data_IF_890798194307
#
_entry.id   IF_890798194307
#
_cell.length_a   1.000
_cell.length_b   1.000
_cell.length_c   1.000
_cell.angle_alpha   90.00
_cell.angle_beta   90.00
_cell.angle_gamma   90.00
#
_symmetry.space_group_name_H-M   'P 1'
#
loop_
_entity.id
_entity.type
_entity.pdbx_description
1 polymer ?
#
# COMPACT_ATOMS: atom_id res chain seq x y z
N UNK A 1 8.51 -10.62 24.10
CA UNK A 1 7.57 -10.67 23.19
C UNK A 1 6.82 -9.66 22.35
N UNK A 2 6.49 -8.96 23.48
CA UNK A 2 6.00 -7.18 22.42
C UNK A 2 7.07 -6.90 21.16
N UNK A 3 8.10 -6.74 21.05
CA UNK A 3 8.65 -6.43 19.57
C UNK A 3 8.58 -7.39 18.38
N UNK A 4 8.58 -8.57 18.96
CA UNK A 4 8.76 -9.74 17.68
C UNK A 4 6.95 -9.62 17.17
N UNK A 5 5.98 -8.98 17.79
CA UNK A 5 4.63 -9.24 17.51
C UNK A 5 4.22 -8.11 16.80
N UNK A 6 4.90 -6.66 17.16
CA UNK A 6 4.83 -5.67 16.24
C UNK A 6 5.58 -5.37 15.33
N UNK A 7 6.85 -6.44 14.93
CA UNK A 7 7.60 -6.28 13.72
C UNK A 7 6.58 -6.98 12.74
N UNK A 8 6.07 -8.26 13.25
CA UNK A 8 5.53 -9.34 12.49
C UNK A 8 4.32 -8.65 12.18
N UNK A 9 3.11 -7.92 12.61
CA UNK A 9 2.48 -6.58 12.08
C UNK A 9 2.48 -5.62 11.35
N UNK A 10 3.83 -5.43 11.29
CA UNK A 10 4.54 -4.45 10.25
C UNK A 10 4.46 -4.92 8.67
N UNK A 11 5.02 -6.76 8.91
CA UNK A 11 5.42 -6.84 7.68
C UNK A 11 4.42 -7.29 7.25
N UNK A 12 3.17 -8.06 7.78
CA UNK A 12 2.01 -8.29 7.51
C UNK A 12 0.87 -7.03 6.31
N UNK A 13 1.55 -6.01 6.98
CA UNK A 13 0.70 -4.85 6.65
C UNK A 13 1.86 -4.36 5.55
N UNK A 14 3.03 -4.33 5.51
CA UNK A 14 3.65 -4.17 4.00
C UNK A 14 2.91 -5.06 3.09
N UNK A 15 3.07 -6.40 3.22
CA UNK A 15 2.23 -7.39 2.23
C UNK A 15 1.20 -7.13 1.86
N UNK A 16 0.05 -6.84 2.97
CA UNK A 16 -0.62 -6.74 2.11
C UNK A 16 -1.19 -4.83 1.65
N UNK A 17 -0.67 -4.12 1.77
CA UNK A 17 -0.32 -2.94 0.75
C UNK A 17 0.42 -3.17 -0.62
N UNK A 18 1.05 -3.84 -0.26
CA UNK A 18 1.70 -4.51 -2.16
C UNK A 18 1.09 -5.09 -2.21
N UNK A 19 -0.01 -5.88 -1.77
CA UNK A 19 -1.02 -6.94 -2.74
C UNK A 19 -2.08 -5.60 -2.96
N UNK A 20 -2.79 -4.91 -2.03
CA UNK A 20 -3.83 -4.16 -2.98
C UNK A 20 -2.97 -3.24 -3.79
N UNK A 21 -1.98 -2.45 -3.66
CA UNK A 21 -1.56 -2.01 -4.52
C UNK A 21 -1.02 -2.56 -6.10
N UNK A 22 -1.15 -4.29 -6.07
CA UNK A 22 -1.06 -4.85 -7.38
C UNK A 22 -2.18 -5.15 -7.71
N UNK A 23 -3.50 -5.45 -6.78
CA UNK A 23 -4.95 -5.30 -7.00
C UNK A 23 -5.29 -3.97 -8.18
N UNK A 24 -4.71 -3.00 -7.27
CA UNK A 24 -4.93 -1.25 -8.19
C UNK A 24 -4.73 -1.39 -9.51
N UNK A 25 -3.12 -2.26 -9.55
CA UNK A 25 -2.87 -1.52 -11.33
C UNK A 25 -3.80 -2.55 -12.07
N UNK A 26 -4.59 -4.27 -11.52
CA UNK A 26 -4.86 -4.91 -12.37
C UNK A 26 -6.08 -4.41 -12.22
N UNK A 27 -7.11 -3.48 -11.86
CA UNK A 27 -8.08 -2.55 -12.07
C UNK A 27 -8.28 -1.82 -13.08
N UNK A 28 -6.78 -0.85 -12.58
CA UNK A 28 -6.49 -0.04 -14.09
C UNK A 28 -6.37 -0.48 -15.60
N UNK A 29 -5.83 -1.75 -15.58
CA UNK A 29 -5.06 -1.97 -17.00
C UNK A 29 -7.33 -2.85 -17.21
N UNK A 30 -7.55 -2.95 -16.53
CA UNK A 30 -9.18 -4.00 -16.55
C UNK A 30 -9.83 -2.51 -17.08
N UNK A 31 -9.80 -1.33 -16.52
CA UNK A 31 -10.14 -0.21 -17.24
C UNK A 31 -10.18 0.30 -18.57
N UNK A 32 -8.58 0.09 -18.85
CA UNK A 32 -8.34 0.26 -20.36
C UNK A 32 -9.26 -0.85 -21.32
N UNK A 33 -9.62 -1.71 -20.92
CA UNK A 33 -10.69 -2.70 -21.47
C UNK A 33 -11.65 -2.28 -22.30
N UNK A 34 -12.34 -1.69 -20.92
CA UNK A 34 -13.51 -1.27 -21.32
C UNK A 34 -13.96 -0.44 -22.30
N UNK A 35 -14.98 -0.75 -22.92
CA UNK A 35 -15.81 0.15 -24.16
C UNK A 35 -16.38 0.91 -23.49
N UNK A 36 -16.97 1.04 -22.74
CA UNK A 36 -18.25 1.94 -22.20
C UNK A 36 -17.49 2.79 -21.46
N UNK A 37 -17.57 3.74 -22.30
CA UNK A 37 -16.94 5.23 -21.67
C UNK A 37 -17.51 5.54 -19.80
N UNK A 38 -18.66 5.10 -19.24
CA UNK A 38 -19.10 5.53 -18.13
C UNK A 38 -18.14 4.19 -17.09
N UNK A 39 -18.38 3.21 -17.45
CA UNK A 39 -17.78 2.12 -16.43
C UNK A 39 -16.13 2.39 -16.72
N UNK A 40 -15.50 3.00 -17.71
CA UNK A 40 -13.88 3.19 -17.57
C UNK A 40 -13.83 4.22 -17.04
N UNK A 41 -14.51 5.36 -16.83
CA UNK A 41 -14.30 6.37 -15.78
C UNK A 41 -14.33 6.10 -14.74
N UNK A 42 -15.15 5.04 -13.91
CA UNK A 42 -15.59 4.84 -12.93
C UNK A 42 -14.15 3.60 -12.44
N UNK A 43 -13.91 2.65 -12.97
CA UNK A 43 -12.82 1.39 -12.95
C UNK A 43 -11.07 2.60 -12.76
N UNK A 44 -11.08 3.38 -13.53
CA UNK A 44 -10.32 3.89 -13.79
C UNK A 44 -9.92 4.89 -12.76
N UNK A 45 -11.14 5.71 -11.90
CA UNK A 45 -10.94 6.56 -10.67
C UNK A 45 -10.73 5.30 -9.49
N UNK A 46 -11.92 4.70 -9.19
CA UNK A 46 -11.44 3.55 -8.50
C UNK A 46 -9.99 3.14 -8.40
N UNK A 47 -9.09 2.60 -9.44
CA UNK A 47 -8.20 1.87 -9.50
C UNK A 47 -7.20 3.02 -8.53
N UNK A 48 -7.43 3.80 -9.20
CA UNK A 48 -5.97 5.42 -8.93
C UNK A 48 -6.69 5.43 -8.10
N UNK A 49 -7.75 5.83 -6.96
CA UNK A 49 -7.76 5.58 -5.50
C UNK A 49 -7.24 4.17 -4.56
N UNK A 50 -7.34 3.25 -4.88
CA UNK A 50 -6.60 2.06 -4.67
C UNK A 50 -5.21 2.14 -4.48
N UNK A 51 -4.40 2.59 -5.77
CA UNK A 51 -3.20 2.74 -5.76
C UNK A 51 -2.61 3.54 -4.82
N UNK A 52 -3.21 5.18 -4.86
CA UNK A 52 -2.85 6.16 -4.04
C UNK A 52 -3.17 5.78 -1.87
N UNK A 53 -4.23 5.18 -1.92
CA UNK A 53 -4.23 4.86 -0.60
C UNK A 53 -3.37 3.63 -0.35
N UNK A 54 -3.01 2.04 -1.19
CA UNK A 54 -2.17 1.60 -0.87
C UNK A 54 -1.00 1.93 -0.50
N UNK A 55 -0.20 2.92 -2.04
CA UNK A 55 0.92 3.69 -1.80
C UNK A 55 1.42 4.59 -0.34
N UNK A 56 -0.10 5.10 -0.20
CA UNK A 56 0.63 6.60 0.79
C UNK A 56 0.38 4.98 2.62
N UNK A 57 -0.23 4.00 2.43
CA UNK A 57 -0.27 2.83 3.63
C UNK A 57 1.35 2.50 3.99
N UNK A 58 1.84 1.88 2.68
CA UNK A 58 3.29 1.19 2.64
C UNK A 58 4.34 2.82 2.91
N UNK A 59 4.22 3.76 2.46
CA UNK A 59 4.79 4.77 2.86
C UNK A 59 4.74 5.05 4.08
N UNK A 60 3.75 4.93 4.77
CA UNK A 60 3.74 5.44 6.35
C UNK A 60 4.10 4.05 7.30
N UNK A 61 4.09 2.79 6.51
CA UNK A 61 4.82 1.43 7.13
C UNK A 61 6.42 1.85 7.48
N UNK A 62 6.80 2.52 6.01
CA UNK A 62 8.17 2.82 5.76
C UNK A 62 8.58 3.88 6.59
N UNK A 63 8.19 4.56 6.39
CA UNK A 63 8.51 5.78 7.78
C UNK A 63 8.54 5.72 9.28
N UNK A 64 7.43 4.84 9.50
CA UNK A 64 7.47 4.29 11.18
C UNK A 64 8.18 3.43 11.13
N UNK A 65 9.23 2.16 10.27
CA UNK A 65 9.97 1.47 10.36
C UNK A 65 11.36 2.29 10.38
N UNK A 66 11.16 3.17 9.57
CA UNK A 66 12.84 4.65 9.45
C UNK A 66 12.80 5.11 10.97
N UNK A 67 11.78 5.11 11.84
CA UNK A 67 11.50 5.96 13.03
C UNK A 67 12.05 5.17 13.79
N UNK A 68 11.94 4.09 13.94
CA UNK A 68 12.36 2.86 14.65
C UNK A 68 13.85 2.60 14.22
N UNK A 69 14.34 2.42 13.45
CA UNK A 69 15.70 2.51 13.30
C UNK A 69 16.67 3.36 13.27
N UNK A 70 16.30 4.56 13.26
CA UNK A 70 17.09 6.00 13.73
C UNK A 70 16.96 6.08 15.63
N UNK A 71 16.03 5.55 16.41
CA UNK A 71 15.84 5.74 17.80
C UNK A 71 16.65 4.28 18.08
N UNK A 72 16.67 3.46 17.86
CA UNK A 72 17.85 2.58 17.99
C UNK A 72 19.09 2.99 17.57
N UNK A 73 19.64 3.60 16.40
CA UNK A 73 20.45 3.98 16.01
C UNK A 73 21.62 5.34 16.93
N UNK A 74 20.39 6.30 17.68
CA UNK A 74 20.81 7.39 18.71
C UNK A 74 21.24 6.72 20.23
N UNK A 75 20.44 5.79 20.02
CA UNK A 75 21.25 5.05 21.66
C UNK A 75 22.55 4.05 21.81
N UNK A 76 23.46 4.51 20.77
CA UNK A 76 23.92 4.16 20.77
C UNK A 76 25.87 4.77 20.56
#
# INVERSE_FOLDING_TARGET
MYRIFWWFRQVILILAGCFFLTFGIHILIAAYKLKDPYSFIMAFFASNLIILISATLIFGFVLRMIKVYRILKDDT
#
